data_IF_793938146311
#
_entry.id   IF_793938146311
#
_cell.length_a   1.000
_cell.length_b   1.000
_cell.length_c   1.000
_cell.angle_alpha   90.00
_cell.angle_beta   90.00
_cell.angle_gamma   90.00
#
_symmetry.space_group_name_H-M   'P 1'
#
loop_
_entity.id
_entity.type
_entity.pdbx_description
1 polymer ?
#
# COMPACT_ATOMS: atom_id res chain seq x y z
N UNK A 1 6.54 12.53 3.06
CA UNK A 1 6.73 11.46 2.06
C UNK A 1 5.11 10.74 1.71
N UNK A 2 4.98 10.75 0.63
CA UNK A 2 3.72 10.54 0.17
C UNK A 2 4.06 8.50 0.45
N UNK A 3 2.79 8.12 0.45
CA UNK A 3 2.41 6.56 1.04
C UNK A 3 1.49 5.91 0.18
N UNK A 4 2.07 4.85 -0.17
CA UNK A 4 0.79 3.46 -0.81
C UNK A 4 1.01 2.57 0.25
N UNK A 5 -0.45 2.31 0.77
CA UNK A 5 -0.06 0.96 1.17
C UNK A 5 -0.47 -0.42 0.73
N UNK A 6 0.72 -1.10 0.59
CA UNK A 6 0.42 -2.43 0.00
C UNK A 6 -0.07 -3.70 0.84
N UNK A 7 -1.29 -4.38 0.82
CA UNK A 7 -1.66 -5.16 1.59
C UNK A 7 -0.98 -7.14 0.78
N UNK A 8 -0.44 -7.36 1.87
CA UNK A 8 0.56 -8.57 1.85
C UNK A 8 -0.12 -10.13 1.98
N UNK A 9 -1.29 -10.73 1.59
CA UNK A 9 -2.34 -11.61 1.64
C UNK A 9 -0.68 -13.11 2.24
N UNK A 10 -1.51 -13.83 2.87
CA UNK A 10 -0.75 -15.01 3.01
C UNK A 10 -0.47 -15.77 1.82
N UNK A 11 -1.44 -15.65 1.08
CA UNK A 11 -1.76 -16.18 -0.29
C UNK A 11 -0.77 -15.79 -0.80
N UNK A 12 0.35 -15.15 -0.60
CA UNK A 12 1.53 -14.54 -1.48
C UNK A 12 0.81 -13.41 -2.43
N UNK A 13 -0.39 -13.22 -2.38
CA UNK A 13 -0.76 -11.82 -3.31
C UNK A 13 -0.57 -10.69 -2.73
N UNK A 14 -0.16 -9.58 -3.30
CA UNK A 14 -0.08 -8.18 -3.29
C UNK A 14 -1.57 -7.37 -4.00
N UNK A 15 -2.28 -6.55 -2.79
CA UNK A 15 -3.16 -5.38 -3.18
C UNK A 15 -2.93 -4.26 -3.07
N UNK A 16 -2.80 -3.05 -3.50
CA UNK A 16 -3.25 -1.83 -3.54
C UNK A 16 -3.97 -1.85 -2.59
N UNK A 17 -3.84 -0.78 -1.19
CA UNK A 17 -4.63 -0.50 -0.34
C UNK A 17 -5.05 1.09 -0.72
N UNK A 18 -6.43 1.16 -1.54
CA UNK A 18 -6.42 2.61 -2.16
C UNK A 18 -5.76 3.26 -2.90
N UNK A 19 -5.42 4.39 -2.67
CA UNK A 19 -4.79 5.55 -3.64
C UNK A 19 -3.52 5.92 -3.09
N UNK A 20 -2.56 6.64 -3.85
CA UNK A 20 -1.43 7.26 -3.08
C UNK A 20 -1.75 7.80 -1.81
N UNK A 21 -1.45 8.27 -0.48
CA UNK A 21 -1.84 9.20 0.50
C UNK A 21 -0.88 10.04 0.27
N UNK A 22 -1.09 11.48 0.36
CA UNK A 22 -0.41 12.37 -0.39
C UNK A 22 0.48 12.78 1.01
N UNK A 23 1.64 13.37 1.41
CA UNK A 23 2.58 13.78 2.46
C UNK A 23 1.84 15.53 2.22
N UNK A 24 2.01 15.91 3.50
CA UNK A 24 2.39 17.40 3.33
C UNK A 24 3.23 17.92 2.58
N UNK A 25 3.71 17.44 1.94
CA UNK A 25 5.07 18.33 0.72
C UNK A 25 4.52 17.79 -0.67
N UNK A 26 3.26 17.00 -0.75
CA UNK A 26 3.12 16.98 -2.50
C UNK A 26 3.16 18.34 -2.73
N UNK A 27 3.64 18.22 -4.38
CA UNK A 27 3.68 19.26 -5.30
C UNK A 27 4.72 20.29 -4.82
N UNK A 28 5.57 20.23 -3.64
CA UNK A 28 6.52 20.59 -3.08
C UNK A 28 7.82 19.91 -3.74
N UNK A 29 8.96 21.20 -3.67
CA UNK A 29 10.09 20.01 -3.76
C UNK A 29 10.77 19.57 -2.90
N UNK A 30 10.34 19.52 -2.08
CA UNK A 30 10.97 18.70 -1.00
C UNK A 30 10.06 17.64 -0.64
N UNK A 31 9.29 16.77 -2.23
CA UNK A 31 8.44 16.11 -2.05
C UNK A 31 9.77 14.55 -2.59
N UNK A 32 9.63 13.84 -1.50
CA UNK A 32 10.89 12.79 -1.47
C UNK A 32 10.27 11.53 -2.82
N UNK A 33 9.21 11.94 -3.23
CA UNK A 33 8.20 10.78 -3.68
C UNK A 33 7.36 9.59 -3.11
N UNK A 34 7.21 8.86 -3.26
CA UNK A 34 5.79 7.91 -2.86
C UNK A 34 7.06 6.50 -2.42
N UNK A 35 6.34 6.15 -1.34
CA UNK A 35 7.31 4.91 -0.56
C UNK A 35 5.87 3.58 -0.09
N UNK A 36 6.37 2.61 -0.71
CA UNK A 36 5.26 1.88 -0.43
C UNK A 36 6.13 1.20 0.94
N UNK A 37 4.68 1.26 1.43
CA UNK A 37 4.52 0.43 3.21
C UNK A 37 3.84 -0.80 3.18
N UNK A 38 4.37 -1.63 2.66
CA UNK A 38 3.76 -3.63 2.62
C UNK A 38 3.09 -3.66 4.29
N UNK A 39 1.93 -3.90 4.35
CA UNK A 39 1.09 -4.23 5.23
C UNK A 39 0.28 -5.89 5.44
N UNK A 40 1.55 -7.05 6.22
CA UNK A 40 1.20 -8.04 6.09
C UNK A 40 -0.55 -8.41 6.33
N UNK A 41 -1.25 -9.12 5.91
CA UNK A 41 -2.69 -9.65 6.57
C UNK A 41 -2.51 -11.03 6.38
N UNK A 42 -2.33 -11.25 7.88
CA UNK A 42 -1.46 -12.87 8.47
C UNK A 42 -3.55 -13.35 8.19
N UNK A 43 -3.42 -14.47 7.71
CA UNK A 43 -5.30 -15.36 7.84
C UNK A 43 -6.27 -14.55 7.54
N UNK A 44 -5.92 -13.38 6.44
CA UNK A 44 -7.48 -12.85 5.43
C UNK A 44 -6.68 -13.46 4.13
N UNK A 45 -8.02 -14.38 3.51
CA UNK A 45 -7.97 -14.63 2.42
C UNK A 45 -7.88 -13.60 1.24
N UNK A 46 -7.21 -12.99 0.37
CA UNK A 46 -7.13 -12.73 -0.60
C UNK A 46 -8.47 -12.88 -1.77
N UNK A 47 -9.24 -11.64 -2.17
CA UNK A 47 -10.53 -12.39 -3.08
C UNK A 47 -10.01 -12.68 -3.98
N UNK A 48 -9.17 -12.99 -4.37
CA UNK A 48 -8.82 -13.26 -5.56
C UNK A 48 -9.10 -15.24 -5.27
N UNK A 49 -8.56 -15.81 -3.88
CA UNK A 49 -8.58 -16.85 -3.51
C UNK A 49 -9.93 -17.61 -2.84
N UNK A 50 -11.05 -16.62 -3.29
CA UNK A 50 -12.44 -16.88 -2.72
C UNK A 50 -12.60 -16.46 -0.99
N UNK A 51 -11.75 -15.12 -0.83
CA UNK A 51 -12.16 -14.23 0.37
C UNK A 51 -12.98 -14.83 1.64
#
# INVERSE_FOLDING_TARGET
MCSIYIYEYDCGCKQQEGGVVPCANQNTPACKGVKEQPRKRVGVKCVRHGG
#
